data_IF_397671478939
#
_entry.id   IF_397671478939
#
_cell.length_a   1.000
_cell.length_b   1.000
_cell.length_c   1.000
_cell.angle_alpha   90.00
_cell.angle_beta   90.00
_cell.angle_gamma   90.00
#
_symmetry.space_group_name_H-M   'P 1'
#
loop_
_entity.id
_entity.type
_entity.pdbx_description
1 polymer ?
#
# COMPACT_ATOMS: atom_id res chain seq x y z
N UNK A 1 -18.09 -9.22 19.86
CA UNK A 1 -17.18 -9.11 18.74
C UNK A 1 -17.63 -9.76 18.27
N UNK A 2 -17.92 -9.69 16.99
CA UNK A 2 -17.83 -10.31 15.50
C UNK A 2 -16.48 -10.51 14.78
N UNK A 3 -16.35 -11.43 14.50
CA UNK A 3 -15.30 -11.94 13.36
C UNK A 3 -15.45 -11.39 12.01
N UNK A 4 -14.43 -9.79 12.26
CA UNK A 4 -13.94 -8.87 12.04
C UNK A 4 -13.75 -8.57 10.41
N UNK A 5 -15.04 -7.85 10.51
CA UNK A 5 -15.72 -6.91 9.49
C UNK A 5 -14.62 -6.40 8.59
N UNK A 6 -13.23 -6.36 8.62
CA UNK A 6 -12.24 -5.59 7.75
C UNK A 6 -11.65 -6.75 6.90
N UNK A 7 -11.61 -8.16 7.68
CA UNK A 7 -11.41 -9.50 6.66
C UNK A 7 -12.33 -9.58 5.59
N UNK A 8 -13.47 -9.41 5.94
CA UNK A 8 -14.73 -9.70 5.03
C UNK A 8 -14.29 -8.81 3.83
N UNK A 9 -14.35 -7.40 3.64
CA UNK A 9 -13.95 -6.56 3.01
C UNK A 9 -12.86 -6.86 2.23
N UNK A 10 -11.35 -7.01 2.75
CA UNK A 10 -10.86 -8.01 2.19
C UNK A 10 -10.66 -9.12 1.06
N UNK A 11 -11.10 -9.59 1.71
CA UNK A 11 -11.92 -11.22 0.65
C UNK A 11 -12.50 -10.97 -0.19
N UNK A 12 -13.34 -9.75 -0.36
CA UNK A 12 -14.71 -9.11 -1.31
C UNK A 12 -13.41 -8.54 -2.03
N UNK A 13 -12.42 -8.03 -2.40
CA UNK A 13 -11.72 -7.66 -3.31
C UNK A 13 -11.30 -8.18 -4.68
N UNK A 14 -11.29 -9.26 -4.69
CA UNK A 14 -11.13 -10.54 -4.93
C UNK A 14 -12.08 -11.46 -5.96
N UNK A 15 -13.56 -10.42 -5.74
CA UNK A 15 -14.66 -10.50 -6.52
C UNK A 15 -15.14 -9.26 -7.08
N UNK A 16 -15.07 -9.70 -8.41
CA UNK A 16 -15.70 -8.83 -10.06
C UNK A 16 -16.56 -9.00 -10.41
N UNK A 17 -17.61 -7.96 -10.48
CA UNK A 17 -17.31 -6.50 -10.06
C UNK A 17 -17.29 -6.24 -9.07
N UNK A 18 -16.75 -4.87 -8.39
CA UNK A 18 -16.19 -4.66 -6.98
C UNK A 18 -17.63 -3.84 -6.84
N UNK A 19 -18.66 -3.99 -5.74
CA UNK A 19 -19.24 -2.64 -5.19
C UNK A 19 -18.47 -1.28 -4.41
N UNK A 20 -18.76 -0.09 -4.78
CA UNK A 20 -18.27 1.16 -4.60
C UNK A 20 -17.61 1.71 -3.19
N UNK A 21 -19.10 0.68 -1.88
CA UNK A 21 -19.13 0.79 -0.91
C UNK A 21 -17.53 0.13 -0.10
N UNK A 22 -17.22 -0.55 -0.81
CA UNK A 22 -15.91 -1.37 -0.14
C UNK A 22 -14.75 -0.60 0.27
N UNK A 23 -14.53 0.27 -0.94
CA UNK A 23 -13.18 1.07 -1.10
C UNK A 23 -13.77 1.45 -0.02
N UNK A 24 -14.51 2.46 0.30
CA UNK A 24 -14.79 3.47 1.29
C UNK A 24 -15.13 3.01 2.82
N UNK A 25 -15.67 1.76 2.78
CA UNK A 25 -15.23 1.27 4.39
C UNK A 25 -13.86 0.56 4.45
N UNK A 26 -13.20 0.33 3.50
CA UNK A 26 -11.76 -0.13 3.67
C UNK A 26 -11.06 1.43 4.45
N UNK A 27 -11.08 2.09 3.50
CA UNK A 27 -10.83 3.72 3.86
C UNK A 27 -10.88 4.01 4.96
N UNK A 28 -12.45 3.72 5.89
CA UNK A 28 -12.68 4.37 6.58
C UNK A 28 -12.23 3.31 8.00
N UNK A 29 -11.77 2.08 7.53
CA UNK A 29 -10.92 1.77 8.80
C UNK A 29 -9.50 1.80 9.01
N UNK A 30 -8.78 2.05 7.95
CA UNK A 30 -7.70 2.83 7.91
C UNK A 30 -7.48 4.51 8.54
N UNK A 31 -8.57 5.26 7.85
CA UNK A 31 -8.18 6.30 8.56
C UNK A 31 -8.72 6.90 10.10
N UNK A 32 -9.40 5.61 10.62
CA UNK A 32 -9.54 5.67 12.04
C UNK A 32 -8.65 5.27 13.09
N UNK A 33 -7.46 4.97 11.92
CA UNK A 33 -5.93 3.97 12.83
C UNK A 33 -5.64 5.50 13.59
N UNK A 34 -5.20 5.10 15.03
CA UNK A 34 -4.24 6.44 15.36
C UNK A 34 -3.05 5.72 15.81
N UNK A 35 -1.83 6.26 16.58
CA UNK A 35 -0.96 5.59 17.43
C UNK A 35 -1.25 4.46 18.34
N UNK A 36 -1.63 4.94 19.10
CA UNK A 36 -2.29 3.90 20.38
C UNK A 36 -3.07 2.43 19.64
N UNK A 37 -4.13 2.34 18.28
CA UNK A 37 -5.15 1.38 18.24
C UNK A 37 -4.22 0.69 17.17
N UNK A 38 -3.32 1.32 16.29
CA UNK A 38 -2.61 0.60 15.18
C UNK A 38 -1.75 -0.40 15.63
N UNK A 39 -0.89 -0.80 16.57
CA UNK A 39 -0.21 -1.85 16.90
C UNK A 39 -1.65 -3.71 17.17
N UNK A 40 -2.56 -3.00 17.92
CA UNK A 40 -3.49 -3.66 17.86
C UNK A 40 -4.50 -4.42 16.79
N UNK A 41 -4.86 -3.29 15.54
CA UNK A 41 -5.23 -3.13 14.75
C UNK A 41 -4.34 -4.22 13.60
N UNK A 42 -3.03 -4.30 13.45
CA UNK A 42 -2.39 -4.37 12.97
C UNK A 42 -1.89 -6.00 13.30
N UNK A 43 -1.81 -6.60 14.77
CA UNK A 43 -1.97 -7.82 15.33
C UNK A 43 -3.27 -8.40 14.66
N UNK A 44 -4.33 -7.92 14.97
CA UNK A 44 -5.41 -8.71 14.42
C UNK A 44 -5.48 -8.63 13.26
N UNK A 45 -5.66 -7.65 12.17
CA UNK A 45 -5.83 -8.10 10.91
C UNK A 45 -4.50 -8.26 9.76
N UNK A 46 -3.56 -8.43 10.14
CA UNK A 46 -2.12 -8.71 9.75
C UNK A 46 -2.33 -9.18 8.41
N UNK A 47 -2.80 -10.48 8.27
CA UNK A 47 -3.00 -11.07 6.81
C UNK A 47 -3.55 -10.22 5.89
N UNK A 48 -4.94 -9.38 6.62
CA UNK A 48 -6.01 -8.93 5.32
C UNK A 48 -5.05 -7.36 5.09
N UNK A 49 -3.96 -7.29 5.79
CA UNK A 49 -3.53 -6.03 5.77
C UNK A 49 -2.62 -5.97 4.53
N UNK A 50 -1.72 -7.44 4.56
CA UNK A 50 -0.72 -8.04 3.47
C UNK A 50 -1.87 -8.11 2.27
N UNK A 51 -2.48 -8.71 2.11
CA UNK A 51 -3.70 -8.73 1.11
C UNK A 51 -3.84 -7.39 0.61
N UNK A 52 -4.17 -6.66 1.32
CA UNK A 52 -4.26 -5.14 0.35
C UNK A 52 -3.83 -4.40 0.00
N UNK A 53 -2.07 -4.46 0.85
CA UNK A 53 -1.28 -4.02 0.58
C UNK A 53 -0.47 -4.60 -0.82
N UNK A 54 -0.96 -6.62 -1.22
CA UNK A 54 -0.51 -7.24 -2.04
C UNK A 54 -1.79 -6.36 -3.54
N UNK A 55 -2.80 -6.64 -3.20
CA UNK A 55 -4.04 -5.81 -4.08
C UNK A 55 -3.73 -4.18 -4.49
N UNK A 56 -3.21 -3.73 -4.09
CA UNK A 56 -2.85 -2.21 -4.44
C UNK A 56 -1.69 -2.50 -5.25
N UNK A 57 -0.27 -3.10 -4.69
CA UNK A 57 0.76 -3.08 -6.30
C UNK A 57 0.55 -3.94 -7.08
N UNK A 58 -0.50 -4.99 -7.12
CA UNK A 58 -0.62 -5.36 -7.90
C UNK A 58 -1.82 -4.33 -9.22
N UNK A 59 -2.69 -3.89 -8.54
CA UNK A 59 -3.57 -2.77 -9.43
C UNK A 59 -2.66 -1.77 -9.67
N UNK A 60 -1.61 -1.39 -8.92
CA UNK A 60 -0.94 0.17 -10.04
C UNK A 60 0.06 -0.60 -10.86
N UNK A 61 0.43 -1.89 -10.92
CA UNK A 61 1.20 -2.63 -12.44
C UNK A 61 0.08 -2.76 -13.26
N UNK A 62 -1.01 -2.97 -13.24
CA UNK A 62 -1.24 -2.91 -14.12
C UNK A 62 -2.16 -1.53 -14.71
N UNK A 63 -2.61 -1.79 -16.04
CA UNK A 63 -3.26 -0.37 -16.93
C UNK A 63 -4.35 0.42 -15.56
N UNK A 64 -3.67 1.67 -15.71
CA UNK A 64 -4.14 2.44 -14.44
C UNK A 64 -5.20 3.52 -14.87
N UNK A 65 -5.57 3.77 -16.30
CA UNK A 65 -6.49 4.56 -17.08
C UNK A 65 -8.10 3.99 -16.72
N UNK A 66 -8.38 3.06 -16.47
CA UNK A 66 -9.35 2.44 -16.32
C UNK A 66 -10.18 2.81 -14.31
N UNK A 67 -9.46 2.87 -13.74
CA UNK A 67 -9.65 3.54 -12.40
C UNK A 67 -9.29 4.84 -12.11
N UNK A 68 -7.87 4.97 -12.37
CA UNK A 68 -7.12 6.17 -11.84
C UNK A 68 -8.16 7.51 -11.40
N UNK A 69 -9.33 7.78 -12.17
CA UNK A 69 -10.15 9.10 -12.28
C UNK A 69 -11.06 8.67 -11.09
N UNK A 70 -11.32 7.92 -10.90
CA UNK A 70 -11.99 7.32 -9.76
C UNK A 70 -11.96 7.61 -8.33
N UNK A 71 -12.96 8.60 -7.62
CA UNK A 71 -12.13 9.46 -6.38
C UNK A 71 -12.18 8.07 -5.48
N UNK A 72 -13.25 7.20 -5.29
CA UNK A 72 -12.93 6.47 -4.18
C UNK A 72 -11.45 5.51 -4.63
N UNK A 73 -10.84 4.94 -5.99
CA UNK A 73 -9.83 4.87 -5.63
C UNK A 73 -8.46 5.55 -5.47
N UNK A 74 -8.43 6.97 -5.08
CA UNK A 74 -7.99 8.27 -4.84
C UNK A 74 -8.17 8.25 -3.57
N UNK A 75 -8.81 8.39 -3.16
CA UNK A 75 -8.95 7.99 -1.62
C UNK A 75 -8.90 7.20 -0.84
N UNK A 76 -8.82 5.92 -1.37
CA UNK A 76 -8.12 4.63 -1.01
C UNK A 76 -6.59 4.38 -0.48
N UNK A 77 -6.54 4.96 -1.85
CA UNK A 77 -4.48 4.63 -2.21
C UNK A 77 -4.38 5.55 -1.23
N UNK A 78 -4.70 7.01 -1.10
CA UNK A 78 -3.82 7.90 -0.15
C UNK A 78 -3.94 7.86 1.16
N UNK A 79 -4.87 6.99 1.67
CA UNK A 79 -5.66 6.56 2.82
C UNK A 79 -4.19 5.83 3.64
N UNK A 80 -4.02 4.39 2.55
CA UNK A 80 -3.09 3.44 2.38
C UNK A 80 -2.07 4.09 2.38
N UNK A 81 -1.65 4.80 2.00
CA UNK A 81 0.01 5.59 2.17
C UNK A 81 -0.27 6.11 3.47
N UNK A 82 -1.10 6.66 3.81
CA UNK A 82 -0.55 7.11 5.36
C UNK A 82 -0.79 6.28 6.28
N UNK A 83 -1.77 5.38 6.31
CA UNK A 83 -1.37 4.07 7.33
C UNK A 83 -0.33 4.03 7.02
N UNK A 84 0.15 3.45 5.92
CA UNK A 84 2.05 2.89 5.50
C UNK A 84 2.69 3.77 6.46
N UNK A 85 2.99 5.28 6.40
CA UNK A 85 3.15 5.64 6.89
C UNK A 85 3.58 5.99 8.50
N UNK A 86 2.19 5.88 8.66
CA UNK A 86 2.18 5.90 10.52
C UNK A 86 2.97 4.52 11.05
N UNK A 87 2.63 3.46 9.92
CA UNK A 87 3.21 2.29 10.51
C UNK A 87 4.92 2.08 10.61
N UNK A 88 5.37 2.86 9.28
CA UNK A 88 6.90 2.97 9.46
C UNK A 88 7.06 3.85 10.93
N UNK A 89 6.64 4.85 11.35
CA UNK A 89 7.13 5.80 12.42
C UNK A 89 7.09 5.24 13.45
N UNK A 90 5.88 3.51 13.69
CA UNK A 90 5.29 3.42 14.85
C UNK A 90 6.43 2.60 15.22
N UNK A 91 7.73 3.17 16.20
CA UNK A 91 9.18 2.51 16.72
C UNK A 91 8.75 1.66 17.76
N UNK A 92 7.89 1.77 18.34
CA UNK A 92 7.64 1.26 20.11
C UNK A 92 7.14 0.09 20.50
N UNK A 93 6.43 -0.13 18.98
CA UNK A 93 4.55 -1.06 19.46
C UNK A 93 4.39 -2.18 18.46
N UNK A 94 5.32 -1.70 17.14
CA UNK A 94 5.21 -2.77 16.25
C UNK A 94 6.76 -3.07 16.02
N UNK A 95 6.73 -4.33 15.32
CA UNK A 95 8.21 -5.18 15.11
C UNK A 95 8.67 -4.93 13.94
N UNK A 96 10.01 -4.20 13.47
CA UNK A 96 10.26 -4.56 12.64
C UNK A 96 10.33 -5.24 11.51
N UNK A 97 10.08 -6.03 11.83
CA UNK A 97 9.49 -7.53 10.75
C UNK A 97 8.51 -7.69 10.31
N UNK A 98 7.37 -7.29 11.46
CA UNK A 98 5.60 -7.14 10.82
C UNK A 98 5.74 -5.99 9.63
N UNK A 99 6.89 -4.96 9.82
CA UNK A 99 6.69 -3.78 9.12
C UNK A 99 7.27 -3.93 7.70
N UNK A 100 8.21 -4.39 7.69
CA UNK A 100 8.79 -5.05 6.50
C UNK A 100 7.95 -6.59 5.62
N UNK A 101 7.09 -7.05 6.33
CA UNK A 101 6.26 -8.52 5.88
C UNK A 101 4.78 -7.82 5.25
N UNK A 102 4.93 -6.40 5.78
CA UNK A 102 3.74 -5.65 5.45
C UNK A 102 4.12 -5.11 4.22
N UNK A 103 4.92 -4.25 4.16
CA UNK A 103 5.83 -3.10 3.28
C UNK A 103 6.48 -3.26 1.80
N UNK A 104 7.58 -4.48 2.40
CA UNK A 104 8.51 -4.69 1.52
C UNK A 104 7.88 -5.61 0.62
N UNK A 105 7.74 -5.91 -0.60
CA UNK A 105 6.96 -6.75 -1.65
C UNK A 105 7.87 -7.83 -2.27
N UNK A 106 7.55 -8.59 -2.46
CA UNK A 106 8.67 -9.44 -3.17
C UNK A 106 8.64 -9.45 -4.85
N UNK A 107 7.25 -9.07 -4.98
CA UNK A 107 7.13 -9.08 -6.52
C UNK A 107 8.07 -8.05 -7.69
N UNK A 108 9.13 -7.98 -8.30
CA UNK A 108 10.02 -7.47 -9.16
C UNK A 108 9.27 -7.18 -10.47
N UNK A 109 8.70 -7.75 -10.30
CA UNK A 109 8.19 -7.98 -11.69
C UNK A 109 6.98 -6.32 -11.94
N UNK A 110 5.93 -6.37 -10.82
CA UNK A 110 4.69 -5.32 -10.26
C UNK A 110 5.72 -3.70 -10.60
N UNK A 111 7.13 -3.62 -10.16
CA UNK A 111 7.78 -2.25 -9.98
C UNK A 111 7.88 -1.95 -10.97
N UNK A 112 8.55 -3.45 -12.33
CA UNK A 112 9.06 -2.58 -13.75
C UNK A 112 7.95 -2.82 -14.12
N UNK A 113 6.42 -3.07 -14.13
CA UNK A 113 5.34 -2.40 -14.74
C UNK A 113 4.76 -1.72 -14.27
N UNK A 114 5.31 -0.78 -12.97
CA UNK A 114 5.09 0.74 -12.71
C UNK A 114 5.83 1.45 -13.47
N UNK A 115 7.27 1.36 -13.53
CA UNK A 115 7.93 2.20 -14.67
C UNK A 115 7.64 2.25 -15.87
N UNK A 116 7.54 1.17 -16.08
CA UNK A 116 6.57 1.23 -17.50
C UNK A 116 5.82 1.66 -17.94
N UNK A 117 5.09 2.06 -16.85
CA UNK A 117 3.53 3.15 -17.08
C UNK A 117 4.18 4.22 -16.62
N UNK A 118 4.99 4.78 -15.69
CA UNK A 118 5.37 5.77 -15.93
C UNK A 118 5.92 6.95 -16.63
N UNK A 119 6.76 6.07 -17.68
CA UNK A 119 7.41 6.22 -18.25
C UNK A 119 6.75 6.35 -19.86
N UNK A 120 5.56 5.74 -19.78
CA UNK A 120 4.55 6.53 -20.61
C UNK A 120 3.72 7.79 -20.88
N UNK A 121 3.83 8.44 -19.31
CA UNK A 121 3.06 9.83 -18.82
C UNK A 121 3.55 10.31 -19.35
N UNK A 122 3.21 11.75 -20.05
CA UNK A 122 3.45 12.82 -21.00
C UNK A 122 3.11 14.04 -19.51
N UNK A 123 1.98 13.57 -18.74
CA UNK A 123 1.45 14.93 -17.72
C UNK A 123 2.13 14.88 -16.24
N UNK A 124 2.90 15.86 -15.87
CA UNK A 124 3.38 15.23 -14.53
C UNK A 124 2.78 15.59 -13.62
N UNK A 125 1.80 16.04 -13.82
CA UNK A 125 0.63 16.37 -12.41
C UNK A 125 -0.62 15.17 -12.90
N UNK A 126 -0.52 13.95 -13.24
CA UNK A 126 -1.04 13.03 -13.72
C UNK A 126 -0.94 12.11 -12.11
N UNK A 127 -2.93 11.84 -11.81
CA UNK A 127 -2.85 10.95 -10.46
C UNK A 127 -1.98 9.97 -10.19
N UNK A 128 -1.52 8.92 -11.11
CA UNK A 128 -1.00 8.14 -10.63
C UNK A 128 0.40 8.46 -10.87
N UNK A 129 0.87 9.54 -10.93
CA UNK A 129 2.45 9.67 -10.68
C UNK A 129 1.89 10.36 -9.10
N UNK A 130 1.38 10.46 -8.88
CA UNK A 130 0.84 10.89 -7.22
C UNK A 130 1.18 10.10 -6.31
N UNK A 131 -0.05 8.98 -6.16
CA UNK A 131 -0.26 8.11 -5.85
C UNK A 131 1.08 6.97 -5.89
N UNK A 132 1.49 6.62 -6.61
CA UNK A 132 2.96 5.90 -6.80
C UNK A 132 4.46 6.98 -6.39
N UNK A 133 4.61 8.11 -6.19
CA UNK A 133 5.36 8.64 -5.56
C UNK A 133 4.87 8.56 -4.05
N UNK A 134 3.80 8.42 -4.17
CA UNK A 134 3.83 8.81 -2.34
C UNK A 134 4.43 7.21 -1.70
N UNK A 135 3.82 6.08 -2.63
CA UNK A 135 4.59 4.75 -2.62
C UNK A 135 5.91 4.37 -2.75
N UNK A 136 6.82 4.82 -3.19
CA UNK A 136 8.12 4.81 -3.70
C UNK A 136 8.89 5.90 -2.18
N UNK A 137 8.23 7.11 -1.97
CA UNK A 137 7.95 7.63 -0.70
C UNK A 137 8.46 7.06 0.56
N UNK A 138 7.48 6.00 1.11
CA UNK A 138 7.01 5.72 1.41
C UNK A 138 8.30 3.99 2.17
N UNK A 139 8.30 3.35 0.89
CA UNK A 139 9.81 2.76 0.96
C UNK A 139 11.13 3.13 1.01
N UNK A 140 11.16 4.62 0.33
CA UNK A 140 12.50 5.48 1.03
C UNK A 140 12.49 5.36 2.74
N UNK A 141 11.31 5.79 3.16
CA UNK A 141 11.06 6.23 4.74
C UNK A 141 11.81 5.20 5.57
N UNK A 142 11.23 4.07 4.94
CA UNK A 142 11.00 2.50 5.38
C UNK A 142 12.87 2.18 5.32
N UNK A 143 13.21 2.30 4.19
CA UNK A 143 14.90 2.18 4.79
C UNK A 143 15.66 2.85 5.32
N UNK A 144 15.37 3.98 5.48
CA UNK A 144 16.13 5.21 5.38
C UNK A 144 16.05 4.38 7.63
N UNK A 145 14.56 4.53 7.91
CA UNK A 145 14.33 4.19 9.48
C UNK A 145 14.67 2.70 9.68
N UNK A 146 15.12 1.30 8.77
CA UNK A 146 15.77 0.68 9.28
C UNK A 146 16.60 0.11 8.14
N UNK A 147 17.65 0.74 8.02
CA UNK A 147 18.87 0.21 6.86
C UNK A 147 18.97 -1.24 6.96
N UNK A 148 18.43 -1.91 7.67
CA UNK A 148 19.02 -3.22 7.74
C UNK A 148 18.12 -3.64 6.90
N UNK A 149 17.10 -3.23 5.99
CA UNK A 149 16.02 -3.78 5.08
C UNK A 149 17.40 -3.02 3.38
N UNK A 150 18.57 -2.09 3.52
CA UNK A 150 19.01 -1.67 2.24
C UNK A 150 19.07 -2.96 1.36
N UNK A 151 19.49 -3.96 1.54
CA UNK A 151 19.69 -5.02 1.05
C UNK A 151 18.97 -5.98 0.22
N UNK A 152 17.53 -6.05 0.95
CA UNK A 152 16.51 -6.22 -0.16
C UNK A 152 15.99 -6.40 -1.56
N UNK A 153 15.93 -7.21 -2.09
CA UNK A 153 16.22 -7.34 -3.33
C UNK A 153 15.71 -5.87 -4.13
N UNK A 154 14.08 -5.96 -3.48
CA UNK A 154 13.28 -4.66 -4.16
C UNK A 154 14.33 -3.30 -3.80
N UNK A 155 14.53 -3.28 -3.16
CA UNK A 155 15.34 -1.85 -3.09
C UNK A 155 16.19 -1.89 -4.06
N UNK A 156 17.54 -2.97 -3.99
CA UNK A 156 18.69 -3.08 -4.89
C UNK A 156 18.06 -2.78 -6.30
N UNK A 157 16.74 -3.50 -6.63
CA UNK A 157 15.78 -3.47 -8.07
C UNK A 157 15.66 -1.84 -8.44
N UNK A 158 14.88 -1.42 -7.22
CA UNK A 158 14.58 0.06 -7.47
C UNK A 158 15.48 1.06 -7.85
N UNK A 159 16.76 1.19 -7.02
CA UNK A 159 17.63 1.95 -7.19
C UNK A 159 18.39 1.70 -8.49
N UNK A 160 18.72 0.26 -9.64
CA UNK A 160 19.15 -0.04 -10.62
C UNK A 160 18.20 0.42 -11.65
N UNK A 161 17.14 1.01 -11.34
CA UNK A 161 15.93 0.96 -12.49
C UNK A 161 15.64 2.51 -12.61
N UNK A 162 15.65 2.93 -11.50
CA UNK A 162 15.66 5.28 -11.13
C UNK A 162 16.64 5.69 -12.34
#
# INVERSE_FOLDING_TARGET
MEKNDFEQLINSLSISPLPNDIFQQITYYLQQQTNDLLPSFVSQSFQSLINLEHWAWKLLSHDFHQWINQSNYLELFHSLGLFNFMLIFNKKQIETNTKSSLLIHDNIQWINQIFDQIEKIENHNDPFLVIVSCWFENLSYLIHEHTQFETAPIFIHICQRS
#
